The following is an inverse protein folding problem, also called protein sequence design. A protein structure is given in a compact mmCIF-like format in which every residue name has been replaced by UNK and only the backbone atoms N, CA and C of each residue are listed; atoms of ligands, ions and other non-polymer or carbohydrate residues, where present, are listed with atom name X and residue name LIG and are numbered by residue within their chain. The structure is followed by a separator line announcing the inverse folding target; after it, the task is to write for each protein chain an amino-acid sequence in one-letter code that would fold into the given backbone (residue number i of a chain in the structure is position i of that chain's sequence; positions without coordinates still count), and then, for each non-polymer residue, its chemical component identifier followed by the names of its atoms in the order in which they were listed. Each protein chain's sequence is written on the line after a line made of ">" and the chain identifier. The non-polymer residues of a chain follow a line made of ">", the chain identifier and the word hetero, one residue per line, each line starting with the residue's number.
data_IF_215285084853
#
_entry.id   IF_215285084853
#
_cell.length_a   1.000
_cell.length_b   1.000
_cell.length_c   1.000
_cell.angle_alpha   90.00
_cell.angle_beta   90.00
_cell.angle_gamma   90.00
#
_symmetry.space_group_name_H-M   'P 1'
#
loop_
_entity.id
_entity.type
_entity.pdbx_description
1 polymer ?
#
# COMPACT_ATOMS: atom_id res chain seq x y z
N UNK A 1 11.98 8.14 -16.25
CA UNK A 1 11.96 7.19 -14.72
C UNK A 1 12.88 5.85 -15.13
N UNK A 2 13.73 5.37 -15.02
CA UNK A 2 14.58 4.59 -14.58
C UNK A 2 13.21 3.04 -13.88
N UNK A 3 13.68 1.86 -14.89
CA UNK A 3 12.03 0.95 -13.99
C UNK A 3 12.33 0.72 -13.03
N UNK A 4 13.56 0.55 -12.69
CA UNK A 4 14.50 0.33 -11.37
C UNK A 4 14.06 1.47 -10.44
N UNK A 5 13.90 2.59 -10.69
CA UNK A 5 13.10 3.57 -9.88
C UNK A 5 11.71 3.61 -9.26
N UNK A 6 10.94 3.09 -10.41
CA UNK A 6 9.51 3.01 -10.56
C UNK A 6 9.43 2.04 -9.72
N UNK A 7 10.04 0.30 -9.75
CA UNK A 7 9.66 -0.38 -8.72
C UNK A 7 10.23 -0.03 -7.48
N UNK A 8 11.14 0.74 -6.91
CA UNK A 8 12.14 0.92 -5.89
C UNK A 8 10.32 2.19 -5.05
N UNK A 9 9.88 2.91 -6.08
CA UNK A 9 9.08 4.11 -5.78
C UNK A 9 7.73 3.31 -5.42
N UNK A 10 6.98 2.39 -5.89
CA UNK A 10 5.96 1.85 -6.26
C UNK A 10 5.98 0.80 -4.92
N UNK A 11 6.99 0.27 -4.78
CA UNK A 11 6.94 -0.84 -3.60
C UNK A 11 7.00 -0.01 -2.36
N UNK A 12 7.79 0.88 -2.37
CA UNK A 12 7.81 1.80 -0.89
C UNK A 12 6.09 2.46 -0.70
N UNK A 13 5.71 2.96 -1.57
CA UNK A 13 4.36 3.16 -1.27
C UNK A 13 3.51 2.40 -1.13
N UNK A 14 3.33 1.55 -1.54
CA UNK A 14 2.30 -0.04 -1.45
C UNK A 14 2.32 -0.60 0.15
N UNK A 15 4.20 -0.24 0.69
CA UNK A 15 4.59 -0.86 2.12
C UNK A 15 3.93 0.33 2.92
N UNK A 16 4.27 1.77 2.62
CA UNK A 16 3.33 2.83 3.75
C UNK A 16 2.43 2.63 3.66
N UNK A 17 1.34 2.27 2.73
CA UNK A 17 -0.31 2.20 2.37
C UNK A 17 -0.61 1.09 3.25
N UNK A 18 -0.31 -0.30 3.17
CA UNK A 18 -0.05 -1.07 4.24
C UNK A 18 0.20 -0.89 5.60
N UNK A 19 1.10 -0.54 6.12
CA UNK A 19 1.49 0.01 7.39
C UNK A 19 0.70 1.25 7.89
N UNK A 20 -0.37 1.76 7.21
CA UNK A 20 -1.12 2.47 7.46
C UNK A 20 -2.44 1.98 7.64
N UNK A 21 -2.92 1.36 6.84
CA UNK A 21 -3.95 0.51 6.67
C UNK A 21 -3.82 -0.69 8.00
N UNK A 22 -2.62 -1.12 8.26
CA UNK A 22 -2.54 -1.96 9.59
C UNK A 22 -2.21 -0.99 10.98
N UNK A 23 -2.05 0.37 11.16
CA UNK A 23 -2.35 1.05 12.07
C UNK A 23 -3.83 1.53 12.32
N UNK A 24 -4.16 1.83 11.26
CA UNK A 24 -5.83 2.14 11.49
C UNK A 24 -6.53 0.85 11.92
N UNK A 25 -5.90 -0.13 11.62
CA UNK A 25 -7.14 -1.36 12.06
C UNK A 25 -6.59 -2.07 13.44
N UNK A 26 -5.65 -1.44 14.01
CA UNK A 26 -4.73 -2.60 14.94
C UNK A 26 -5.26 -1.05 15.82
N UNK A 27 -5.14 0.41 15.72
CA UNK A 27 -5.88 0.86 16.81
C UNK A 27 -7.41 0.78 16.76
N UNK A 28 -8.15 0.55 16.01
CA UNK A 28 -9.60 0.01 16.24
C UNK A 28 -9.86 -1.08 16.77
N UNK A 29 -9.22 -2.15 16.89
CA UNK A 29 -9.45 -3.35 17.29
C UNK A 29 -8.79 -2.81 19.31
N UNK A 30 -7.50 -2.02 18.80
CA UNK A 30 -7.25 -1.75 20.44
C UNK A 30 -8.31 -0.74 20.91
N UNK A 31 -8.73 -0.54 20.09
CA UNK A 31 -10.19 0.79 20.64
C UNK A 31 -11.26 -0.39 21.41
N UNK A 32 -11.43 -1.32 21.29
CA UNK A 32 -12.62 -2.52 21.17
C UNK A 32 -13.62 -2.41 20.60
N UNK A 33 -13.09 -1.94 19.33
CA UNK A 33 -14.44 -1.89 17.97
C UNK A 33 -14.39 -3.06 16.79
N UNK A 34 -15.03 -3.82 16.72
CA UNK A 34 -15.54 -4.71 16.14
C UNK A 34 -15.56 -4.16 15.04
N UNK A 35 -15.73 -5.06 13.63
CA UNK A 35 -16.48 -4.91 12.47
C UNK A 35 -17.58 -4.78 12.39
N UNK A 36 -18.18 -3.83 12.01
CA UNK A 36 -19.76 -2.97 11.74
C UNK A 36 -20.24 -2.64 10.46
N UNK A 37 -20.92 -2.19 9.85
CA UNK A 37 -21.66 -1.25 8.60
C UNK A 37 -21.12 0.17 9.08
N UNK A 38 -21.23 0.58 10.34
CA UNK A 38 -21.20 1.63 10.25
C UNK A 38 -19.43 1.98 10.56
N UNK A 39 -18.74 1.04 10.85
CA UNK A 39 -17.30 1.28 10.72
C UNK A 39 -16.84 1.26 9.60
N UNK A 40 -17.21 0.64 9.04
CA UNK A 40 -17.03 0.31 7.33
C UNK A 40 -17.47 1.44 6.75
N UNK A 41 -19.00 2.08 6.96
CA UNK A 41 -19.45 3.48 6.12
C UNK A 41 -17.70 4.80 6.99
N UNK A 42 -17.99 4.68 8.06
CA UNK A 42 -16.55 5.90 8.60
C UNK A 42 -15.15 5.94 7.92
N UNK A 43 -14.75 4.43 7.40
CA UNK A 43 -13.77 4.40 6.79
C UNK A 43 -13.69 4.78 5.56
N UNK A 44 -15.00 4.41 4.68
CA UNK A 44 -15.20 5.14 3.39
C UNK A 44 -15.47 6.33 3.20
N UNK A 45 -16.24 7.09 4.02
CA UNK A 45 -16.08 8.30 4.51
C UNK A 45 -14.79 9.04 4.77
N UNK A 46 -14.12 8.23 5.80
CA UNK A 46 -12.45 9.13 5.45
C UNK A 46 -12.25 8.93 4.75
N UNK A 47 -11.56 7.80 3.75
CA UNK A 47 -10.98 7.38 2.22
C UNK A 47 -11.98 8.69 1.10
N UNK A 48 -12.87 8.89 1.44
CA UNK A 48 -13.53 9.98 0.75
C UNK A 48 -13.05 11.61 0.67
N UNK A 49 -13.45 11.60 2.24
CA UNK A 49 -12.60 12.83 2.59
C UNK A 49 -11.13 13.35 2.70
N UNK A 50 -9.93 12.04 2.63
CA UNK A 50 -8.78 12.15 2.51
C UNK A 50 -8.43 12.53 0.69
N UNK A 51 -9.50 11.83 -0.29
CA UNK A 51 -9.38 11.53 -1.64
C UNK A 51 -9.47 12.98 -1.68
N UNK A 52 -10.75 13.77 -1.40
CA UNK A 52 -11.18 15.15 -1.59
C UNK A 52 -10.25 16.08 -1.59
N UNK A 53 -9.58 16.33 -0.08
CA UNK A 53 -8.50 16.86 0.42
C UNK A 53 -7.03 16.32 -0.10
N UNK A 54 -7.14 15.38 -0.90
CA UNK A 54 -5.64 14.83 -1.39
C UNK A 54 -4.78 15.91 -1.73
N UNK A 55 -3.37 16.33 -1.72
CA UNK A 55 -2.75 17.38 -1.99
C UNK A 55 -2.21 16.87 -3.34
N UNK A 56 -1.38 17.43 -4.14
CA UNK A 56 -0.83 17.78 -5.32
C UNK A 56 0.43 17.26 -4.93
N UNK A 57 0.58 15.94 -5.79
CA UNK A 57 2.22 15.53 -5.52
C UNK A 57 3.08 15.92 -5.45
N UNK A 58 3.36 17.01 -6.29
CA UNK A 58 4.54 18.14 -6.64
C UNK A 58 4.60 18.88 -5.57
N UNK A 59 3.84 18.79 -4.46
CA UNK A 59 3.27 20.19 -3.50
C UNK A 59 4.40 19.71 -2.53
N UNK A 60 5.21 18.92 -2.56
CA UNK A 60 6.51 18.39 -1.39
C UNK A 60 7.53 17.62 -2.07
N UNK A 61 8.36 18.33 -1.41
CA UNK A 61 9.55 17.60 -2.36
C UNK A 61 10.28 16.46 -1.19
N UNK A 62 11.10 15.58 -2.08
CA UNK A 62 11.49 14.91 -1.53
C UNK A 62 12.07 14.87 -0.35
N UNK A 63 11.64 13.92 0.73
CA UNK A 63 12.56 14.02 2.17
C UNK A 63 13.33 12.49 2.48
N UNK A 64 15.24 12.91 2.63
CA UNK A 64 15.31 11.85 2.69
C UNK A 64 15.06 10.54 1.84
N UNK A 65 15.26 11.31 0.46
CA UNK A 65 15.16 10.42 -0.42
C UNK A 65 13.76 10.21 -0.95
N UNK A 66 12.86 9.87 0.26
CA UNK A 66 11.05 9.92 -0.53
C UNK A 66 10.38 10.97 -0.62
N UNK A 67 9.79 10.29 -1.68
CA UNK A 67 8.47 11.27 -2.37
C UNK A 67 7.35 11.65 -1.62
N UNK A 68 7.39 12.04 -1.11
CA UNK A 68 6.31 12.11 0.59
C UNK A 68 5.09 12.34 0.31
N UNK A 69 5.19 13.59 -1.15
CA UNK A 69 3.97 14.04 -1.79
C UNK A 69 3.13 13.03 -2.53
N UNK A 70 3.64 11.92 -2.95
CA UNK A 70 3.53 10.38 -3.65
C UNK A 70 2.70 9.96 -2.64
N UNK A 71 3.01 9.46 -1.52
CA UNK A 71 2.81 8.79 -0.62
C UNK A 71 1.69 9.21 0.17
N UNK A 72 1.73 10.97 0.39
CA UNK A 72 0.71 11.84 1.09
C UNK A 72 -1.12 11.33 0.38
N UNK A 73 -0.45 11.47 -1.32
CA UNK A 73 -1.79 11.95 -2.65
C UNK A 73 -2.48 10.58 -2.70
N UNK A 74 -1.54 8.84 -2.27
CA UNK A 74 -2.68 8.46 -1.94
C UNK A 74 -2.98 7.46 -1.03
N UNK A 75 -3.04 8.16 0.44
CA UNK A 75 -3.31 7.60 1.78
C UNK A 75 -4.20 7.33 2.06
N UNK A 76 -5.38 8.23 0.53
CA UNK A 76 -6.45 8.26 0.94
C UNK A 76 -7.37 6.53 0.74
N UNK A 77 -6.10 5.90 0.37
CA UNK A 77 -6.72 4.55 0.11
C UNK A 77 -6.01 3.48 0.99
N UNK A 78 -5.34 4.11 2.08
CA UNK A 78 -5.02 3.07 3.65
C UNK A 78 -6.69 3.00 3.97
N UNK A 79 -7.41 3.69 4.60
CA UNK A 79 -9.01 3.66 4.88
C UNK A 79 -9.93 2.99 3.97
N UNK A 80 -9.11 2.91 2.99
CA UNK A 80 -10.08 1.98 1.45
C UNK A 80 -9.96 0.63 1.94
N UNK A 81 -8.07 0.32 1.16
CA UNK A 81 -7.99 -1.52 2.10
C UNK A 81 -8.42 -1.57 3.12
N UNK A 82 -8.58 -0.92 4.64
CA UNK A 82 -9.12 -1.39 5.65
C UNK A 82 -10.78 -1.72 5.24
N UNK A 83 -11.85 -0.55 5.02
CA UNK A 83 -13.17 -1.19 4.43
C UNK A 83 -13.29 -2.28 3.53
N UNK A 84 -12.35 -2.75 2.26
CA UNK A 84 -12.06 -3.31 1.80
C UNK A 84 -12.43 -4.89 2.62
N UNK A 85 -11.29 -4.92 3.33
CA UNK A 85 -11.66 -6.02 4.30
C UNK A 85 -12.53 -6.41 4.78
N UNK A 86 -13.05 -5.31 5.86
CA UNK A 86 -13.96 -5.44 7.17
C UNK A 86 -15.38 -5.74 6.45
N UNK A 87 -15.59 -5.47 5.04
CA UNK A 87 -16.84 -5.39 4.55
C UNK A 87 -16.91 -7.46 4.35
N UNK A 88 -15.66 -7.96 4.25
CA UNK A 88 -15.87 -9.55 3.74
C UNK A 88 -16.17 -9.95 5.38
N UNK A 89 -15.87 -9.23 6.55
CA UNK A 89 -16.16 -9.73 7.66
C UNK A 89 -16.72 -8.59 8.54
N UNK A 90 -18.01 -8.74 8.23
CA UNK A 90 -19.01 -7.76 8.93
C UNK A 90 -18.96 -7.86 9.97
N UNK A 91 -19.12 -9.19 10.65
CA UNK A 91 -19.10 -9.13 12.23
C UNK A 91 -18.05 -9.93 13.11
N UNK A 92 -16.58 -9.17 12.98
CA UNK A 92 -15.11 -9.66 13.16
C UNK A 92 -15.11 -8.97 14.79
N UNK A 93 -14.61 -9.48 15.23
CA UNK A 93 -14.16 -9.21 16.65
C UNK A 93 -13.38 -8.54 16.40
N UNK A 94 -13.32 -7.48 17.85
CA UNK A 94 -12.04 -6.31 18.31
C UNK A 94 -10.79 -7.46 17.77
N UNK A 95 -10.47 -8.54 18.54
CA UNK A 95 -9.42 -8.81 18.24
C UNK A 95 -9.35 -9.36 17.01
N UNK A 96 -10.25 -9.76 16.01
CA UNK A 96 -9.90 -10.27 14.32
C UNK A 96 -9.82 -9.00 13.92
N UNK A 97 -10.60 -7.76 14.18
CA UNK A 97 -9.78 -6.78 13.66
C UNK A 97 -8.22 -6.44 13.85
N UNK A 98 -8.01 -6.23 15.29
CA UNK A 98 -6.41 -6.20 15.28
C UNK A 98 -5.59 -7.37 14.29
N UNK A 99 -5.63 -8.68 14.47
CA UNK A 99 -5.45 -9.51 13.43
C UNK A 99 -5.17 -9.37 12.14
N UNK A 100 -6.56 -8.35 11.68
CA UNK A 100 -6.48 -8.36 10.29
C UNK A 100 -5.26 -7.00 10.08
N UNK A 101 -5.02 -6.13 11.19
CA UNK A 101 -4.32 -5.13 11.15
C UNK A 101 -2.59 -5.56 10.71
N UNK A 102 -2.56 -6.67 11.81
CA UNK A 102 -1.07 -7.59 12.01
C UNK A 102 -0.89 -8.36 10.97
N UNK A 103 -1.90 -8.72 10.25
CA UNK A 103 -1.68 -9.28 8.94
C UNK A 103 -1.17 -8.00 7.58
N UNK A 104 -2.14 -7.08 7.12
CA UNK A 104 -1.66 -6.07 6.96
C UNK A 104 -0.32 -5.18 7.40
N UNK A 105 -0.26 -5.19 8.09
CA UNK A 105 1.24 -4.89 8.66
C UNK A 105 2.49 -5.96 8.48
N UNK A 106 2.02 -7.72 8.74
CA UNK A 106 3.04 -8.37 7.98
C UNK A 106 3.33 -8.56 6.08
N UNK A 107 2.13 -7.64 5.69
CA UNK A 107 2.17 -8.05 3.93
C UNK A 107 2.56 -6.96 3.67
N UNK A 108 2.71 -5.44 4.28
CA UNK A 108 3.34 -4.37 4.08
C UNK A 108 5.17 -4.45 4.31
N UNK A 109 5.45 -5.32 5.46
CA UNK A 109 7.01 -5.63 5.75
C UNK A 109 7.34 -6.65 5.06
N UNK A 110 6.53 -7.59 4.44
CA UNK A 110 7.06 -8.69 3.43
C UNK A 110 7.28 -8.07 2.07
N UNK A 111 6.00 -7.40 1.79
CA UNK A 111 6.65 -6.63 0.58
C UNK A 111 7.92 -5.02 0.32
N UNK A 112 7.72 -5.15 1.34
CA UNK A 112 9.19 -4.37 1.71
C UNK A 112 10.28 -5.19 1.32
N UNK A 113 10.76 -6.64 2.04
CA UNK A 113 11.86 -7.76 2.23
C UNK A 113 11.89 -7.77 0.89
N UNK A 114 10.88 -8.04 -0.10
CA UNK A 114 10.94 -8.59 -1.60
C UNK A 114 11.33 -7.91 -2.19
N UNK A 115 11.67 -6.41 -1.94
CA UNK A 115 12.12 -5.42 -3.43
C UNK A 115 13.06 -5.81 -4.47
N UNK A 116 14.25 -6.28 -3.26
CA UNK A 116 15.49 -6.74 -4.25
C UNK A 116 15.08 -8.44 -4.94
N UNK A 117 14.51 -9.00 -4.67
CA UNK A 117 13.38 -10.11 -5.79
C UNK A 117 12.91 -9.50 -6.49
N UNK A 118 11.88 -8.56 -6.41
CA UNK A 118 11.57 -7.70 -7.80
C UNK A 118 12.44 -7.38 -9.14
N UNK A 119 13.48 -6.29 -7.98
CA UNK A 119 14.24 -5.83 -8.82
C UNK A 119 15.20 -7.29 -9.98
N UNK A 120 15.36 -7.97 -8.95
CA UNK A 120 16.35 -9.41 -10.11
C UNK A 120 15.49 -9.90 -10.46
N UNK A 121 14.07 -10.11 -10.62
CA UNK A 121 13.15 -10.39 -11.61
C UNK A 121 13.20 -9.77 -12.76
N UNK A 122 12.95 -8.02 -13.03
CA UNK A 122 13.46 -7.40 -13.77
C UNK A 122 14.31 -7.58 -14.88
N UNK A 123 15.58 -7.66 -14.08
CA UNK A 123 17.11 -7.15 -14.58
C UNK A 123 16.51 -9.22 -15.50
N UNK A 124 16.15 -10.07 -15.04
CA UNK A 124 16.17 -11.37 -15.86
C UNK A 124 15.72 -11.26 -16.84
N UNK A 125 14.30 -10.08 -16.71
CA UNK A 125 13.31 -10.30 -17.68
C UNK A 125 13.82 -9.32 -18.83
N UNK A 126 14.60 -8.60 -18.71
CA UNK A 126 15.21 -7.35 -19.39
C UNK A 126 16.56 -7.96 -20.05
N UNK A 127 17.30 -8.06 -19.34
CA UNK A 127 18.59 -9.81 -19.85
C UNK A 127 17.90 -10.82 -21.17
N UNK A 128 16.42 -10.96 -20.81
CA UNK A 128 16.15 -12.31 -21.52
C UNK A 128 15.35 -11.61 -22.63
N UNK A 129 14.68 -10.54 -22.47
CA UNK A 129 13.83 -9.94 -24.19
C UNK A 129 14.99 -9.26 -24.67
N UNK A 130 16.10 -8.27 -24.02
CA UNK A 130 17.06 -7.92 -24.61
C UNK A 130 18.23 -8.52 -25.70
N UNK A 131 18.16 -9.45 -25.19
CA UNK A 131 19.10 -11.06 -25.62
C UNK A 131 17.66 -11.86 -26.76
N UNK A 132 16.44 -11.83 -27.06
CA UNK A 132 15.66 -12.28 -28.12
C UNK A 132 15.45 -11.24 -29.24
N UNK A 133 15.93 -9.93 -28.77
CA UNK A 133 15.94 -8.87 -29.45
C UNK A 133 17.14 -8.95 -30.43
N UNK A 134 18.33 -9.60 -30.53
CA UNK A 134 19.35 -9.22 -30.79
C UNK A 134 19.61 -10.88 -32.16
N UNK A 135 18.52 -11.44 -31.44
CA UNK A 135 18.50 -12.97 -32.69
C UNK A 135 17.97 -12.68 -33.30
N UNK A 136 16.91 -12.14 -33.37
CA UNK A 136 15.37 -11.89 -34.62
C UNK A 136 16.00 -10.60 -36.03
N UNK A 137 16.88 -10.23 -35.53
CA UNK A 137 17.48 -9.39 -36.32
C UNK A 137 18.77 -9.95 -37.68
N UNK A 138 18.79 -11.02 -37.81
CA UNK A 138 19.54 -11.62 -39.24
C UNK A 138 18.93 -12.47 -39.78
#
# INVERSE_FOLDING_TARGET
>A
MDTEAAIRHGTMRVTALLLVAAALAIGLGVGGVGASLPVVAGFLALSGGLYALRPDPDRFGPVAGIHVGDILHSLWLAPLLVAAVLVVRLSATPGEVQAIGGLLGLAGMANYFLRPVYLLGYDLVSAVSGGAGRANGR
#
